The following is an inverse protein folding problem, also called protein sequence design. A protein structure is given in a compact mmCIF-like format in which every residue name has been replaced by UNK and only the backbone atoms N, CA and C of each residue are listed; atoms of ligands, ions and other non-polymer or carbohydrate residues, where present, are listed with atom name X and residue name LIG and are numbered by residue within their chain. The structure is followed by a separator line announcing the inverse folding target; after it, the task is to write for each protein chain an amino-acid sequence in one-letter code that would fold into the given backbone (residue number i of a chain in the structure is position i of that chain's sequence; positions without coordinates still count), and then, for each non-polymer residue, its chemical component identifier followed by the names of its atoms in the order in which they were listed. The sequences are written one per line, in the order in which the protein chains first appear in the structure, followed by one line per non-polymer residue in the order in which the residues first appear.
data_IF_482907833820
#
_entry.id   IF_482907833820
#
_cell.length_a   1.000
_cell.length_b   1.000
_cell.length_c   1.000
_cell.angle_alpha   90.00
_cell.angle_beta   90.00
_cell.angle_gamma   90.00
#
_symmetry.space_group_name_H-M   'P 1'
#
loop_
_entity.id
_entity.type
_entity.pdbx_description
1 polymer ?
#
# COMPACT_ATOMS: atom_id res chain seq x y z
N UNK A 1 -34.64 6.60 -6.94
CA UNK A 1 -33.29 6.76 -6.34
C UNK A 1 -33.66 6.53 -4.51
N UNK A 2 -33.91 5.49 -3.87
CA UNK A 2 -33.93 5.64 -2.55
C UNK A 2 -32.80 4.96 -1.65
N UNK A 3 -32.27 6.28 -1.03
CA UNK A 3 -31.21 6.23 -0.26
C UNK A 3 -31.46 5.42 1.59
N UNK A 4 -31.20 4.37 0.91
CA UNK A 4 -31.42 3.74 2.83
C UNK A 4 -29.89 4.17 3.90
N UNK A 5 -30.46 4.65 4.81
CA UNK A 5 -30.11 5.12 6.16
C UNK A 5 -30.11 4.09 6.71
N UNK A 6 -28.92 3.38 7.22
CA UNK A 6 -29.18 2.99 8.37
C UNK A 6 -29.02 3.36 9.86
N UNK A 7 -30.03 4.04 10.12
CA UNK A 7 -30.13 4.85 11.73
C UNK A 7 -29.07 3.05 12.28
N UNK A 8 -28.28 3.23 13.08
CA UNK A 8 -28.07 2.38 14.28
C UNK A 8 -28.40 3.31 15.60
N UNK A 9 -29.52 3.13 15.66
CA UNK A 9 -30.12 3.78 17.23
C UNK A 9 -29.27 3.33 18.16
N UNK A 10 -28.46 4.54 19.12
CA UNK A 10 -27.78 4.09 20.44
C UNK A 10 -28.90 4.96 21.20
N UNK A 11 -29.92 4.09 21.85
CA UNK A 11 -30.70 4.43 23.01
C UNK A 11 -30.22 3.77 24.45
N UNK A 12 -29.70 4.55 25.26
CA UNK A 12 -29.76 5.18 26.60
C UNK A 12 -28.66 4.83 27.43
N UNK A 13 -28.17 6.08 28.38
CA UNK A 13 -27.77 6.36 29.17
C UNK A 13 -26.24 5.30 29.54
N UNK A 14 -24.69 6.25 29.01
CA UNK A 14 -23.70 6.37 29.53
C UNK A 14 -23.17 7.09 29.36
N UNK A 15 -23.30 8.28 29.61
CA UNK A 15 -23.02 9.78 29.43
C UNK A 15 -21.55 9.77 30.62
N UNK A 16 -21.01 8.76 30.86
CA UNK A 16 -19.68 9.29 32.16
C UNK A 16 -18.77 8.20 31.11
N UNK A 17 -19.33 7.46 31.01
CA UNK A 17 -18.10 5.78 30.00
C UNK A 17 -17.70 6.62 28.87
N UNK A 18 -18.55 7.40 27.44
CA UNK A 18 -17.86 7.72 26.34
C UNK A 18 -16.58 8.79 26.75
N UNK A 19 -16.66 9.95 27.46
CA UNK A 19 -15.63 10.75 27.61
C UNK A 19 -14.35 10.25 28.17
N UNK A 20 -14.35 9.33 29.04
CA UNK A 20 -13.14 8.30 29.58
C UNK A 20 -12.56 7.39 28.43
N UNK A 21 -13.68 6.82 27.89
CA UNK A 21 -12.68 6.26 26.09
C UNK A 21 -12.31 6.95 25.68
N UNK A 22 -12.73 8.18 25.29
CA UNK A 22 -12.23 9.11 24.43
C UNK A 22 -10.73 9.62 24.96
N UNK A 23 -10.75 9.74 25.64
CA UNK A 23 -9.18 10.04 26.64
C UNK A 23 -8.10 9.20 26.45
N UNK A 24 -8.39 7.94 26.59
CA UNK A 24 -7.45 6.56 26.77
C UNK A 24 -7.15 6.24 25.60
N UNK A 25 -8.00 6.56 24.75
CA UNK A 25 -7.30 6.10 22.74
C UNK A 25 -7.13 7.53 22.62
N UNK A 26 -6.78 8.48 22.59
CA UNK A 26 -6.35 9.50 21.87
C UNK A 26 -4.76 9.19 21.74
N UNK A 27 -4.02 8.50 22.68
CA UNK A 27 -2.52 8.17 22.29
C UNK A 27 -2.37 7.26 20.89
N UNK A 28 -3.09 6.61 20.81
CA UNK A 28 -3.31 5.64 19.99
C UNK A 28 -4.01 6.04 18.34
N UNK A 29 -4.94 7.13 18.48
CA UNK A 29 -5.53 7.09 17.29
C UNK A 29 -4.27 8.00 16.22
N UNK A 30 -4.65 7.70 14.77
CA UNK A 30 -4.00 8.35 14.12
C UNK A 30 -3.44 6.86 13.11
N UNK A 31 -2.11 7.12 12.49
CA UNK A 31 -1.24 6.81 11.69
C UNK A 31 0.29 6.05 12.30
N UNK A 32 0.85 5.19 12.30
CA UNK A 32 1.93 4.63 12.92
C UNK A 32 2.79 4.09 11.92
N UNK A 33 3.76 4.23 11.75
CA UNK A 33 5.12 3.11 10.77
C UNK A 33 5.30 1.85 11.56
N UNK A 34 5.20 1.28 11.19
CA UNK A 34 5.35 -0.41 12.19
C UNK A 34 6.71 -0.98 11.75
N UNK A 35 7.81 -0.81 12.14
CA UNK A 35 9.16 -1.80 11.53
C UNK A 35 8.87 -3.11 11.42
N UNK A 36 9.01 -3.71 9.92
CA UNK A 36 8.98 -5.41 10.23
C UNK A 36 10.22 -5.81 9.60
N UNK A 37 11.02 -6.88 10.38
CA UNK A 37 11.68 -7.43 9.55
C UNK A 37 12.19 -7.93 8.36
N UNK A 38 12.42 -7.29 7.10
CA UNK A 38 12.63 -7.32 6.13
C UNK A 38 11.21 -6.82 5.23
N UNK A 39 10.65 -5.81 5.66
CA UNK A 39 9.47 -5.16 5.45
C UNK A 39 9.08 -3.83 5.65
N UNK A 40 8.50 -3.56 4.54
CA UNK A 40 7.42 -2.07 5.70
C UNK A 40 5.82 -2.32 6.55
N UNK A 41 5.60 -2.36 7.37
CA UNK A 41 4.15 -2.34 8.01
C UNK A 41 3.51 -0.89 8.57
N UNK A 42 2.41 -0.60 8.80
CA UNK A 42 1.78 0.24 8.50
C UNK A 42 0.33 0.02 9.65
N UNK A 43 -0.01 0.60 10.79
CA UNK A 43 -0.90 0.44 11.60
C UNK A 43 -1.96 2.11 11.40
N UNK A 44 -3.33 1.64 11.27
CA UNK A 44 -4.16 2.88 11.09
C UNK A 44 -5.17 2.62 12.15
N UNK A 45 -5.58 3.72 13.36
CA UNK A 45 -6.36 3.13 14.35
C UNK A 45 -7.08 4.69 14.07
N UNK A 46 -8.79 4.59 14.05
CA UNK A 46 -9.52 5.75 13.93
C UNK A 46 -10.86 5.94 14.63
N UNK A 47 -11.36 6.78 15.43
CA UNK A 47 -11.65 6.59 16.64
C UNK A 47 -13.39 7.65 15.47
N UNK A 48 -14.40 7.10 15.90
CA UNK A 48 -15.73 7.60 15.24
C UNK A 48 -15.99 8.61 15.79
N UNK A 49 -17.26 9.86 15.90
CA UNK A 49 -17.58 10.67 16.52
C UNK A 49 -18.59 9.83 17.90
N UNK A 50 -19.08 8.94 17.78
CA UNK A 50 -19.55 8.35 18.92
C UNK A 50 -18.67 7.65 19.86
N UNK A 51 -17.37 7.71 19.79
CA UNK A 51 -15.88 6.90 20.33
C UNK A 51 -15.55 5.76 19.80
N UNK A 52 -16.41 4.96 18.97
CA UNK A 52 -15.83 4.03 18.99
C UNK A 52 -14.51 3.85 17.70
N UNK A 53 -13.86 2.57 18.45
CA UNK A 53 -12.70 2.94 17.76
C UNK A 53 -12.83 1.20 16.42
N UNK A 54 -11.75 1.57 15.20
CA UNK A 54 -11.14 0.72 14.45
C UNK A 54 -10.05 1.04 14.09
N UNK A 55 -9.28 -0.46 13.20
CA UNK A 55 -7.92 -0.45 13.59
C UNK A 55 -8.16 -1.07 12.06
N UNK A 56 -6.58 -1.21 11.53
CA UNK A 56 -6.04 -1.51 10.56
C UNK A 56 -4.90 -1.90 10.32
N UNK A 57 -4.35 -3.01 10.20
CA UNK A 57 -2.55 -3.04 9.84
C UNK A 57 -2.14 -3.78 8.73
N UNK A 58 -1.22 -3.20 8.38
CA UNK A 58 -0.72 -3.81 6.98
C UNK A 58 0.89 -4.68 7.41
N UNK A 59 1.03 -6.00 6.88
CA UNK A 59 1.76 -6.63 7.63
C UNK A 59 3.10 -7.07 6.42
N UNK A 60 3.56 -6.05 5.87
CA UNK A 60 4.28 -5.83 4.44
C UNK A 60 3.79 -6.00 3.52
N UNK A 61 2.91 -7.02 3.23
CA UNK A 61 2.76 -7.99 1.91
C UNK A 61 1.01 -7.35 1.86
N UNK A 62 0.69 -7.41 0.95
CA UNK A 62 -1.14 -7.12 0.46
C UNK A 62 -1.88 -6.18 0.79
N UNK A 63 -2.74 -6.40 1.33
CA UNK A 63 -3.49 -4.78 1.92
C UNK A 63 -3.36 -4.91 3.26
N UNK A 64 -3.82 -3.37 3.97
CA UNK A 64 -4.44 -3.43 4.98
C UNK A 64 -5.39 -4.36 5.88
N UNK A 65 -5.44 -5.32 6.92
CA UNK A 65 -6.03 -6.02 7.26
C UNK A 65 -7.29 -5.51 8.79
N UNK A 66 -8.06 -5.50 8.20
CA UNK A 66 -9.24 -4.48 9.16
C UNK A 66 -9.29 -6.06 10.38
N UNK A 67 -9.45 -5.09 11.58
CA UNK A 67 -9.78 -5.80 12.91
C UNK A 67 -11.00 -5.84 13.59
N UNK A 68 -11.68 -6.84 13.86
CA UNK A 68 -13.14 -6.84 13.92
C UNK A 68 -13.42 -6.68 15.28
N UNK A 69 -12.45 -6.02 16.72
CA UNK A 69 -12.70 -5.11 17.82
C UNK A 69 -11.45 -4.80 17.76
N UNK A 70 -11.47 -3.41 18.45
CA UNK A 70 -10.29 -2.50 18.95
C UNK A 70 -10.27 -1.65 19.66
N UNK A 71 -10.31 -1.47 21.29
CA UNK A 71 -10.60 -1.43 22.30
C UNK A 71 -9.09 -0.97 23.39
N UNK A 72 -9.43 0.18 24.07
CA UNK A 72 -8.54 -0.04 24.81
C UNK A 72 -8.37 -0.68 26.03
N UNK A 73 -7.85 -1.25 26.63
CA UNK A 73 -7.74 -1.69 27.96
C UNK A 73 -6.46 -2.18 29.32
N UNK A 74 -6.73 -1.78 30.04
CA UNK A 74 -5.87 -1.23 31.17
C UNK A 74 -4.46 -0.34 30.51
N UNK A 75 -4.83 0.70 29.77
CA UNK A 75 -4.10 1.70 28.91
C UNK A 75 -3.17 0.89 28.16
N UNK A 76 -3.38 -0.39 27.62
CA UNK A 76 -2.95 -1.03 26.42
C UNK A 76 -3.96 -0.53 25.04
N UNK A 77 -3.69 -0.66 24.24
CA UNK A 77 -5.18 -0.54 22.62
C UNK A 77 -4.07 -1.89 22.53
N UNK A 78 -5.63 -2.81 22.11
CA UNK A 78 -6.02 -4.64 22.06
C UNK A 78 -6.43 -4.52 20.61
N UNK A 79 -6.20 -5.21 19.36
CA UNK A 79 -7.18 -5.36 18.75
C UNK A 79 -6.89 -7.24 18.15
N UNK A 80 -8.20 -7.51 17.69
CA UNK A 80 -8.40 -8.74 17.77
C UNK A 80 -9.09 -9.21 16.38
N UNK A 81 -8.83 -9.93 15.73
CA UNK A 81 -9.43 -10.82 14.79
C UNK A 81 -9.30 -12.18 14.90
N UNK A 82 -10.13 -12.73 13.78
CA UNK A 82 -10.69 -13.99 13.54
C UNK A 82 -9.62 -14.78 12.30
N UNK A 83 -8.97 -15.75 12.80
CA UNK A 83 -7.98 -16.42 11.96
C UNK A 83 -8.61 -17.07 11.79
N UNK A 84 -9.26 -17.85 9.94
CA UNK A 84 -9.94 -18.87 9.77
C UNK A 84 -8.94 -19.57 9.00
N UNK A 85 -8.89 -20.99 8.93
CA UNK A 85 -7.96 -22.13 8.73
C UNK A 85 -8.70 -23.09 8.16
N UNK A 86 -8.31 -24.29 6.85
CA UNK A 86 -8.98 -25.78 7.23
C UNK A 86 -8.05 -26.76 7.29
N UNK A 87 -8.32 -27.59 8.38
CA UNK A 87 -7.17 -28.49 8.84
C UNK A 87 -7.91 -30.09 8.74
N UNK A 88 -7.63 -30.83 7.76
CA UNK A 88 -8.61 -32.03 7.29
C UNK A 88 -9.90 -32.36 7.10
N UNK A 89 -10.13 -31.14 6.22
CA UNK A 89 -11.88 -31.02 5.89
C UNK A 89 -12.26 -29.90 6.99
N UNK A 90 -11.76 -29.51 8.27
CA UNK A 90 -12.42 -28.92 9.12
C UNK A 90 -12.27 -27.43 9.59
N UNK A 91 -13.20 -26.44 9.55
CA UNK A 91 -12.69 -25.53 9.97
C UNK A 91 -12.15 -25.31 11.09
N UNK A 92 -10.85 -24.74 11.90
CA UNK A 92 -10.77 -23.88 12.80
C UNK A 92 -10.25 -22.73 12.85
N UNK A 93 -10.79 -21.87 14.10
CA UNK A 93 -10.45 -20.75 13.96
C UNK A 93 -9.51 -20.34 15.07
N UNK A 94 -9.04 -19.65 15.26
CA UNK A 94 -7.92 -18.43 16.28
C UNK A 94 -7.87 -17.55 16.18
N UNK A 95 -7.77 -16.65 17.04
CA UNK A 95 -7.63 -15.41 16.88
C UNK A 95 -6.47 -14.82 17.29
N UNK A 96 -6.07 -13.66 16.18
CA UNK A 96 -5.13 -12.98 16.07
C UNK A 96 -4.79 -11.58 17.21
N UNK A 97 -4.44 -11.30 18.45
CA UNK A 97 -4.36 -10.39 19.12
C UNK A 97 -3.14 -9.62 19.05
N UNK A 98 -3.93 -8.62 18.73
CA UNK A 98 -2.57 -7.15 18.93
C UNK A 98 -2.51 -6.59 20.51
N UNK A 99 -1.25 -6.33 20.91
CA UNK A 99 -1.51 -5.56 22.32
C UNK A 99 -0.25 -4.44 21.85
N UNK A 100 -0.96 -3.35 22.21
CA UNK A 100 0.08 -2.24 21.93
C UNK A 100 0.03 -0.90 23.14
N UNK A 101 1.06 -0.54 23.24
CA UNK A 101 1.40 0.65 23.66
C UNK A 101 2.15 1.64 23.60
N UNK A 102 1.72 3.41 23.46
CA UNK A 102 1.90 4.07 22.78
C UNK A 102 2.89 5.08 23.76
N UNK A 103 3.51 5.94 23.73
CA UNK A 103 4.09 6.56 24.59
C UNK A 103 5.28 7.32 24.02
N UNK A 104 5.15 8.76 23.78
CA UNK A 104 5.81 9.88 23.39
C UNK A 104 6.02 9.97 21.73
N UNK A 105 5.11 9.73 20.98
CA UNK A 105 5.22 8.97 19.89
C UNK A 105 5.27 7.69 19.06
N UNK A 106 6.20 6.95 19.92
CA UNK A 106 6.77 5.46 19.94
C UNK A 106 5.58 4.76 20.31
N UNK A 107 5.56 3.24 19.38
CA UNK A 107 5.21 2.49 19.89
C UNK A 107 5.11 0.89 20.05
N UNK A 108 4.86 0.47 21.05
CA UNK A 108 5.42 -1.18 21.26
C UNK A 108 4.28 -1.58 20.79
N UNK A 109 4.41 -3.09 19.82
CA UNK A 109 3.78 -3.88 20.17
C UNK A 109 4.04 -5.30 20.29
N UNK A 110 2.73 -6.10 20.91
CA UNK A 110 2.86 -7.61 20.73
C UNK A 110 1.99 -8.31 20.01
N UNK A 111 2.33 -9.41 19.20
CA UNK A 111 1.09 -9.99 18.38
C UNK A 111 1.57 -11.29 18.72
N UNK A 112 0.45 -11.75 19.36
CA UNK A 112 0.22 -13.49 19.78
C UNK A 112 -1.27 -14.19 18.57
N UNK A 113 -1.16 -15.42 18.69
CA UNK A 113 -1.97 -16.34 18.17
C UNK A 113 -2.93 -17.13 19.30
N UNK A 114 -3.79 -16.78 19.48
CA UNK A 114 -5.09 -17.32 20.76
C UNK A 114 -5.98 -18.32 19.78
N UNK A 115 -5.45 -19.53 20.60
CA UNK A 115 -6.11 -21.00 20.24
C UNK A 115 -6.61 -21.11 21.05
N UNK A 116 -7.92 -22.18 20.35
CA UNK A 116 -9.52 -21.98 20.90
C UNK A 116 -8.83 -23.22 22.33
N UNK A 117 -8.01 -23.30 23.02
CA UNK A 117 -8.12 -23.47 24.26
C UNK A 117 -7.84 -22.19 24.98
N UNK A 118 -7.74 -21.16 24.75
CA UNK A 118 -6.91 -19.82 25.06
C UNK A 118 -5.61 -19.36 25.34
N UNK A 119 -4.58 -20.59 24.98
CA UNK A 119 -3.10 -20.47 24.89
C UNK A 119 -3.08 -19.87 23.47
N UNK A 120 -1.87 -18.59 24.22
CA UNK A 120 -1.08 -18.26 23.35
C UNK A 120 0.16 -18.69 22.46
N UNK A 121 0.02 -18.40 21.42
CA UNK A 121 0.98 -19.01 20.69
C UNK A 121 1.82 -18.18 19.73
N UNK A 122 3.10 -18.53 18.59
CA UNK A 122 3.49 -17.60 17.46
C UNK A 122 4.36 -16.34 18.12
N UNK A 123 4.25 -15.33 19.50
CA UNK A 123 4.13 -14.47 20.03
C UNK A 123 5.50 -13.58 18.97
N UNK A 124 5.56 -12.25 18.86
CA UNK A 124 6.50 -11.72 17.63
C UNK A 124 6.12 -10.03 18.59
N UNK A 125 7.26 -9.36 18.43
CA UNK A 125 7.36 -8.09 19.20
C UNK A 125 7.37 -7.13 17.84
N UNK A 126 7.12 -5.94 17.30
CA UNK A 126 7.73 -4.85 16.70
C UNK A 126 7.41 -3.50 17.42
N UNK A 127 8.36 -2.74 16.69
CA UNK A 127 8.51 -1.22 17.32
C UNK A 127 7.57 -0.28 15.88
N UNK A 128 7.46 0.67 16.68
CA UNK A 128 6.44 1.83 15.14
C UNK A 128 6.53 3.26 15.97
N UNK A 129 6.29 3.61 14.84
CA UNK A 129 6.91 5.65 14.89
C UNK A 129 5.38 6.45 14.78
N UNK A 130 4.35 7.29 15.57
CA UNK A 130 3.76 7.96 14.92
C UNK A 130 4.03 8.46 13.73
N UNK A 131 2.93 8.78 12.62
CA UNK A 131 3.39 8.88 11.51
C UNK A 131 2.71 10.94 11.45
N UNK A 132 3.73 11.34 11.02
CA UNK A 132 3.59 13.20 11.26
C UNK A 132 1.77 13.18 10.55
N UNK A 133 0.77 13.71 10.54
CA UNK A 133 -0.18 14.41 9.48
C UNK A 133 0.06 14.47 8.20
N UNK A 134 -0.78 14.23 7.47
CA UNK A 134 -0.27 14.31 5.68
C UNK A 134 -0.34 16.24 5.80
N UNK A 135 0.35 16.74 4.51
CA UNK A 135 0.47 18.17 4.46
C UNK A 135 -1.04 18.23 3.81
N UNK A 136 -1.41 19.73 3.89
CA UNK A 136 -2.37 19.67 2.58
C UNK A 136 -2.52 19.19 1.40
N UNK A 137 -3.90 19.26 0.90
CA UNK A 137 -4.24 19.03 -0.74
C UNK A 137 -3.23 19.96 -1.26
N UNK A 138 -2.05 19.76 -1.73
CA UNK A 138 -1.53 20.70 -2.96
C UNK A 138 -2.26 20.82 -4.24
N UNK A 139 -2.22 22.16 -4.57
CA UNK A 139 -2.80 23.24 -5.92
C UNK A 139 -1.73 22.84 -6.91
N UNK A 140 -2.43 21.43 -7.43
CA UNK A 140 -1.22 21.17 -9.00
C UNK A 140 -1.24 21.79 -9.97
N UNK A 141 -1.82 23.15 -9.70
CA UNK A 141 -2.13 24.32 -11.27
C UNK A 141 -0.80 24.77 -11.11
N UNK A 142 -0.57 24.92 -9.64
CA UNK A 142 0.81 25.85 -9.36
C UNK A 142 2.09 25.40 -8.90
N UNK A 143 2.22 24.08 -9.30
CA UNK A 143 3.52 23.55 -9.22
C UNK A 143 4.57 23.65 -10.14
N UNK A 144 5.65 23.66 -9.91
CA UNK A 144 6.85 24.08 -10.62
C UNK A 144 7.29 22.79 -11.03
N UNK A 145 7.80 22.47 -12.01
CA UNK A 145 8.21 21.43 -12.63
C UNK A 145 9.69 21.18 -13.07
N UNK A 146 10.46 20.72 -12.77
CA UNK A 146 11.76 20.94 -13.10
C UNK A 146 12.31 19.84 -14.28
N UNK A 147 13.72 19.67 -14.44
CA UNK A 147 14.10 19.22 -15.87
C UNK A 147 13.53 17.60 -15.72
N UNK A 148 13.07 17.15 -17.25
CA UNK A 148 12.60 15.61 -17.21
C UNK A 148 13.86 14.74 -17.10
N UNK A 149 13.65 13.64 -16.71
CA UNK A 149 14.70 12.81 -16.50
C UNK A 149 14.28 11.08 -17.31
N UNK A 150 14.88 11.20 -18.11
CA UNK A 150 14.28 9.97 -18.95
C UNK A 150 15.19 8.55 -18.30
N UNK A 151 14.24 7.57 -17.40
CA UNK A 151 14.82 6.74 -16.47
C UNK A 151 15.20 5.76 -17.23
N UNK A 152 15.41 5.29 -18.78
CA UNK A 152 15.89 4.26 -19.71
C UNK A 152 16.76 4.80 -20.65
N UNK A 153 17.16 6.23 -20.38
CA UNK A 153 18.58 6.40 -20.91
C UNK A 153 19.67 5.72 -21.07
N UNK A 154 19.81 5.46 -19.63
CA UNK A 154 21.18 4.41 -19.89
C UNK A 154 20.68 3.08 -19.76
N UNK A 155 19.95 2.36 -20.45
CA UNK A 155 19.00 1.16 -20.48
C UNK A 155 19.31 0.78 -18.62
N UNK A 156 19.84 -0.71 -18.29
CA UNK A 156 19.85 -0.85 -17.21
C UNK A 156 20.99 -0.78 -16.53
N UNK A 157 21.80 0.18 -16.74
CA UNK A 157 22.84 0.88 -15.56
C UNK A 157 21.93 2.19 -14.82
N UNK A 158 20.85 2.31 -14.85
CA UNK A 158 19.97 3.02 -13.98
C UNK A 158 19.26 2.26 -13.04
N UNK A 159 19.41 1.21 -13.08
CA UNK A 159 18.74 0.02 -12.51
C UNK A 159 19.70 -0.66 -11.41
N UNK A 160 18.76 -1.38 -10.80
CA UNK A 160 19.55 -2.47 -9.91
C UNK A 160 17.97 -3.62 -9.00
N UNK A 161 18.82 -4.65 -9.37
CA UNK A 161 18.11 -6.43 -8.90
C UNK A 161 18.07 -5.63 -7.04
N UNK A 162 16.44 -6.02 -6.98
CA UNK A 162 16.70 -6.28 -5.25
C UNK A 162 16.75 -7.33 -4.76
N UNK A 163 16.75 -8.18 -4.97
CA UNK A 163 17.28 -9.19 -4.70
C UNK A 163 18.37 -10.18 -5.55
N UNK A 164 19.48 -10.05 -5.43
CA UNK A 164 20.81 -10.36 -6.49
C UNK A 164 21.02 -11.66 -6.61
N UNK A 165 19.96 -12.90 -5.75
CA UNK A 165 20.05 -14.31 -5.56
C UNK A 165 19.08 -14.48 -6.18
N UNK A 166 17.54 -13.88 -6.68
CA UNK A 166 16.37 -14.21 -7.22
C UNK A 166 16.75 -14.57 -8.54
N UNK A 167 15.66 -15.26 -9.50
CA UNK A 167 16.11 -14.80 -11.27
C UNK A 167 15.76 -13.96 -11.43
N UNK A 168 16.82 -13.35 -12.29
CA UNK A 168 16.43 -11.77 -13.06
C UNK A 168 15.97 -11.92 -13.91
N UNK A 169 14.93 -11.63 -14.78
CA UNK A 169 13.85 -11.88 -15.42
C UNK A 169 14.05 -10.32 -17.06
N UNK A 170 14.70 -9.16 -16.04
CA UNK A 170 14.92 -7.81 -16.48
C UNK A 170 16.25 -7.56 -17.68
N UNK A 171 15.63 -7.42 -18.45
CA UNK A 171 16.48 -7.07 -19.77
C UNK A 171 15.55 -5.80 -20.76
N UNK A 172 16.55 -5.09 -21.34
CA UNK A 172 16.38 -4.00 -21.95
C UNK A 172 16.67 -4.01 -23.40
N UNK A 173 16.15 -3.64 -24.64
CA UNK A 173 16.10 -3.81 -25.80
C UNK A 173 15.02 -3.03 -26.38
N UNK A 174 15.90 -2.29 -27.52
CA UNK A 174 14.94 -1.29 -28.49
C UNK A 174 14.23 -0.04 -27.31
N UNK A 175 14.76 0.30 -26.28
CA UNK A 175 14.11 1.16 -25.39
C UNK A 175 12.59 0.88 -24.55
N UNK A 176 12.84 -0.52 -24.73
CA UNK A 176 11.76 -1.10 -24.07
C UNK A 176 12.19 -2.61 -22.90
N UNK A 177 12.06 -1.82 -21.38
CA UNK A 177 12.37 -2.63 -20.64
C UNK A 177 11.74 -3.79 -20.29
N UNK A 178 11.73 -5.08 -20.44
CA UNK A 178 11.31 -6.71 -20.14
C UNK A 178 11.52 -7.41 -19.52
N UNK A 179 10.31 -7.78 -18.24
CA UNK A 179 10.53 -8.69 -17.49
C UNK A 179 9.43 -9.86 -18.30
N UNK A 180 10.49 -11.36 -18.12
CA UNK A 180 10.36 -12.55 -18.07
C UNK A 180 10.81 -13.59 -17.23
N UNK A 181 9.77 -13.84 -16.29
CA UNK A 181 10.10 -14.20 -14.97
C UNK A 181 9.14 -15.66 -14.76
N UNK A 182 8.22 -16.02 -15.60
CA UNK A 182 7.81 -16.58 -16.22
C UNK A 182 8.04 -18.17 -17.19
N UNK A 183 7.97 -19.09 -17.09
CA UNK A 183 8.60 -20.19 -18.09
C UNK A 183 8.00 -20.57 -18.73
N UNK A 184 8.15 -21.28 -20.18
CA UNK A 184 7.52 -21.87 -21.08
C UNK A 184 5.89 -22.25 -20.42
N UNK A 185 5.91 -22.94 -19.04
CA UNK A 185 4.70 -23.88 -18.89
C UNK A 185 4.12 -22.44 -17.87
N UNK A 186 4.22 -21.41 -17.72
CA UNK A 186 3.39 -20.76 -16.97
C UNK A 186 4.05 -20.26 -15.76
N UNK A 187 5.03 -21.09 -14.87
CA UNK A 187 5.25 -21.23 -13.57
C UNK A 187 6.83 -20.04 -13.16
N UNK A 188 6.01 -19.44 -12.49
CA UNK A 188 7.33 -18.18 -12.16
C UNK A 188 8.23 -18.42 -11.40
N UNK A 189 9.09 -17.96 -12.12
CA UNK A 189 11.20 -18.50 -11.35
C UNK A 189 11.39 -17.71 -10.18
N UNK A 190 10.57 -17.04 -9.53
CA UNK A 190 10.67 -16.58 -8.53
C UNK A 190 11.62 -15.33 -8.57
N UNK A 191 11.16 -14.43 -9.58
CA UNK A 191 11.77 -13.30 -9.74
C UNK A 191 12.17 -12.11 -9.18
N UNK A 192 13.24 -11.33 -9.62
CA UNK A 192 13.46 -10.37 -8.91
C UNK A 192 12.34 -8.65 -8.92
N UNK A 193 12.51 -8.01 -7.83
CA UNK A 193 12.18 -6.56 -8.12
C UNK A 193 13.15 -5.38 -8.99
N UNK A 194 12.97 -4.49 -9.80
CA UNK A 194 13.59 -3.59 -10.26
C UNK A 194 13.34 -2.11 -9.17
N UNK A 195 14.64 -1.81 -8.89
CA UNK A 195 14.79 -0.39 -8.38
C UNK A 195 15.75 0.44 -9.63
N UNK A 196 15.36 1.79 -9.35
CA UNK A 196 16.55 3.10 -9.85
C UNK A 196 17.48 2.96 -8.52
N UNK A 197 18.89 3.41 -9.29
CA UNK A 197 19.85 3.47 -8.89
C UNK A 197 20.17 4.73 -7.75
N UNK A 198 19.18 5.72 -9.01
CA UNK A 198 19.10 7.18 -7.59
C UNK A 198 17.38 6.55 -6.94
N UNK A 199 17.73 7.24 -5.57
CA UNK A 199 16.75 7.87 -4.43
C UNK A 199 16.64 8.50 -4.11
N UNK A 200 16.84 9.52 -4.79
CA UNK A 200 16.27 10.77 -4.35
C UNK A 200 15.13 11.41 -4.83
N UNK A 201 13.89 10.63 -5.23
CA UNK A 201 12.50 11.19 -5.54
C UNK A 201 11.87 11.35 -4.32
N UNK A 202 10.98 12.91 -4.48
CA UNK A 202 10.55 13.22 -3.72
C UNK A 202 9.13 13.10 -4.24
N UNK A 203 9.10 14.46 -4.67
CA UNK A 203 7.58 14.90 -5.29
C UNK A 203 7.66 14.93 -6.57
N UNK A 204 6.98 14.46 -8.00
CA UNK A 204 7.53 14.03 -9.18
C UNK A 204 5.96 13.89 -10.17
N UNK A 205 6.36 14.05 -11.27
CA UNK A 205 5.28 13.72 -12.05
C UNK A 205 5.82 12.09 -12.98
N UNK A 206 5.62 11.04 -12.93
CA UNK A 206 6.16 10.04 -13.50
C UNK A 206 4.93 9.94 -14.78
N UNK A 207 5.49 9.81 -16.06
CA UNK A 207 4.93 9.56 -17.20
C UNK A 207 5.61 7.77 -18.01
N UNK A 208 4.52 6.93 -18.30
CA UNK A 208 5.13 5.79 -18.93
C UNK A 208 4.64 5.25 -19.50
N UNK A 209 4.30 4.32 -20.82
CA UNK A 209 3.37 3.04 -20.81
C UNK A 209 3.92 1.93 -19.93
N UNK A 210 2.83 0.88 -19.96
CA UNK A 210 2.88 -0.29 -19.59
C UNK A 210 2.11 -1.24 -20.41
N UNK A 211 3.21 -2.66 -20.74
CA UNK A 211 2.03 -3.76 -21.15
C UNK A 211 1.74 -4.92 -20.32
N UNK A 212 0.35 -5.21 -20.11
CA UNK A 212 0.82 -6.59 -19.26
C UNK A 212 0.37 -7.81 -20.04
N UNK A 213 0.80 -9.17 -19.93
CA UNK A 213 -0.02 -10.19 -20.31
C UNK A 213 -1.08 -10.62 -19.97
N UNK A 214 -1.74 -11.30 -20.74
CA UNK A 214 -3.05 -12.10 -20.10
C UNK A 214 -2.79 -12.69 -18.23
N UNK A 215 -3.78 -12.25 -17.37
CA UNK A 215 -3.52 -12.45 -16.13
C UNK A 215 -2.48 -11.80 -15.61
N UNK A 216 -1.78 -10.73 -16.00
CA UNK A 216 -0.43 -10.10 -15.56
C UNK A 216 -0.93 -9.42 -14.41
N UNK A 217 0.41 -9.58 -13.41
CA UNK A 217 0.09 -8.91 -12.17
C UNK A 217 1.77 -7.82 -11.48
N UNK A 218 1.54 -6.64 -12.04
CA UNK A 218 3.13 -6.03 -11.59
C UNK A 218 2.63 -4.79 -10.72
N UNK A 219 3.84 -3.73 -10.77
CA UNK A 219 3.48 -2.62 -10.05
C UNK A 219 4.65 -1.60 -10.67
N UNK A 220 3.76 -0.32 -10.09
CA UNK A 220 4.86 0.89 -10.17
C UNK A 220 4.93 1.47 -8.93
N UNK A 221 5.93 1.66 -8.09
CA UNK A 221 5.91 1.47 -6.51
C UNK A 221 6.19 3.29 -6.56
N UNK A 222 6.12 4.26 -6.14
CA UNK A 222 6.68 5.72 -5.92
C UNK A 222 7.13 5.56 -5.07
N UNK A 223 8.49 6.12 -4.96
CA UNK A 223 9.61 6.30 -3.70
C UNK A 223 9.80 4.91 -3.14
N UNK A 224 9.30 3.90 -3.79
CA UNK A 224 9.42 2.59 -3.73
C UNK A 224 8.67 1.90 -2.35
N UNK A 225 7.50 3.09 -1.89
CA UNK A 225 6.49 2.98 -0.83
C UNK A 225 5.17 2.72 -1.37
N UNK A 226 4.94 3.43 -2.10
CA UNK A 226 3.61 3.69 -2.75
C UNK A 226 3.32 2.96 -4.08
N UNK A 227 2.31 1.59 -4.33
CA UNK A 227 2.47 1.04 -5.70
C UNK A 227 0.73 1.35 -6.40
N UNK A 228 1.16 2.17 -7.75
CA UNK A 228 0.47 1.95 -8.49
C UNK A 228 0.44 0.42 -9.08
N UNK A 229 -0.49 -0.10 -8.91
CA UNK A 229 -1.28 -1.39 -9.85
C UNK A 229 -1.15 -1.16 -11.11
N UNK A 230 -0.77 -2.19 -11.22
CA UNK A 230 -0.47 -2.77 -13.05
C UNK A 230 -0.67 -3.81 -13.36
N UNK A 231 -2.10 -4.26 -13.24
CA UNK A 231 -2.78 -5.77 -13.77
C UNK A 231 -3.87 -6.11 -14.89
N UNK A 232 -3.84 -7.03 -15.44
CA UNK A 232 -4.94 -7.37 -16.05
C UNK A 232 -5.77 -7.20 -15.25
N UNK A 233 -6.88 -6.13 -15.52
CA UNK A 233 -8.13 -6.27 -14.73
C UNK A 233 -8.76 -5.53 -15.62
N UNK A 234 -8.91 -5.49 -17.34
CA UNK A 234 -9.69 -5.10 -18.28
C UNK A 234 -11.58 -6.02 -18.10
N UNK A 235 -12.01 -5.22 -18.34
CA UNK A 235 -13.50 -5.62 -18.26
C UNK A 235 -14.48 -6.20 -16.65
N UNK A 236 -13.21 -5.90 -15.57
CA UNK A 236 -13.90 -5.94 -14.06
C UNK A 236 -14.26 -4.44 -14.18
N UNK A 237 -14.73 -4.84 -12.40
CA UNK A 237 -15.59 -3.40 -12.05
C UNK A 237 -14.23 -2.69 -11.14
N UNK A 238 -14.47 -1.35 -10.55
CA UNK A 238 -13.84 -0.71 -10.23
C UNK A 238 -13.24 -1.51 -8.61
N UNK A 239 -11.95 -1.32 -8.40
CA UNK A 239 -11.76 -2.03 -7.12
C UNK A 239 -9.75 -1.50 -6.57
N UNK A 240 -10.00 -1.60 -5.32
CA UNK A 240 -8.95 -1.10 -5.10
C UNK A 240 -7.12 -1.80 -5.16
N UNK A 241 -7.15 -3.14 -5.94
CA UNK A 241 -6.16 -3.94 -6.71
C UNK A 241 -6.49 -3.61 -7.93
N UNK A 242 -7.47 -3.28 -8.37
CA UNK A 242 -7.19 -2.80 -10.05
C UNK A 242 -6.06 -1.78 -10.55
N UNK A 243 -6.07 -2.10 -11.81
CA UNK A 243 -5.23 -1.28 -13.03
C UNK A 243 -5.08 0.28 -12.78
N UNK A 244 -4.16 0.72 -11.98
CA UNK A 244 -4.07 1.85 -12.15
C UNK A 244 -4.46 2.43 -10.49
N UNK A 245 -5.08 1.87 -9.32
CA UNK A 245 -5.01 2.12 -8.11
C UNK A 245 -3.57 1.99 -7.23
N UNK A 246 -4.43 2.92 -6.43
CA UNK A 246 -3.50 3.00 -5.22
C UNK A 246 -3.54 1.67 -4.75
N UNK A 247 -2.79 0.63 -4.33
CA UNK A 247 -3.24 -0.28 -4.14
C UNK A 247 -3.36 -0.66 -2.40
N UNK A 248 -4.55 -1.26 -2.88
CA UNK A 248 -5.38 -1.47 -1.12
C UNK A 248 -5.40 -0.02 -0.66
N UNK A 249 -5.21 0.59 -0.93
CA UNK A 249 -5.62 2.20 -0.37
C UNK A 249 -6.83 2.88 -1.31
N UNK A 250 -6.82 3.20 -2.43
CA UNK A 250 -7.59 4.71 -3.20
C UNK A 250 -8.09 3.07 -4.09
N UNK A 251 -9.19 3.63 -4.50
CA UNK A 251 -10.19 2.88 -5.87
C UNK A 251 -10.14 3.45 -7.09
N UNK A 252 -9.92 3.44 -8.19
CA UNK A 252 -9.94 3.97 -8.98
C UNK A 252 -11.77 4.76 -9.47
N UNK A 253 -11.56 6.01 -9.89
CA UNK A 253 -13.17 6.58 -10.18
C UNK A 253 -13.86 5.74 -11.20
N UNK A 254 -12.88 5.44 -12.14
CA UNK A 254 -13.49 4.74 -13.12
C UNK A 254 -12.20 3.77 -13.94
N UNK A 255 -12.61 2.08 -14.57
CA UNK A 255 -12.13 1.66 -15.19
C UNK A 255 -11.45 2.48 -16.59
N UNK A 256 -10.52 2.55 -16.67
CA UNK A 256 -9.96 3.02 -18.03
C UNK A 256 -8.86 2.13 -18.94
N UNK A 257 -8.30 0.76 -18.42
CA UNK A 257 -7.61 -0.10 -18.47
C UNK A 257 -8.25 -0.44 -20.17
N UNK A 258 -6.71 -0.65 -21.25
CA UNK A 258 -7.14 -1.80 -22.37
C UNK A 258 -7.00 -3.11 -22.11
N UNK A 259 -7.30 -3.93 -23.20
CA UNK A 259 -7.31 -5.22 -22.72
C UNK A 259 -6.07 -5.70 -22.99
N UNK A 260 -5.48 -6.76 -22.43
CA UNK A 260 -4.30 -7.48 -22.45
C UNK A 260 -3.16 -7.30 -23.43
N UNK A 261 -2.18 -7.23 -23.73
CA UNK A 261 -1.46 -7.26 -24.49
C UNK A 261 -0.97 -5.69 -25.70
N UNK A 262 -2.36 -4.83 -24.53
CA UNK A 262 -2.31 -3.37 -25.48
C UNK A 262 -0.98 -2.51 -24.41
N UNK A 263 -0.89 -1.42 -25.41
CA UNK A 263 0.10 -0.66 -24.31
C UNK A 263 -1.14 0.56 -23.35
N UNK A 264 -1.03 0.34 -22.22
CA UNK A 264 -1.42 1.63 -21.19
C UNK A 264 -0.51 2.36 -21.24
N UNK A 265 -1.36 4.08 -21.56
CA UNK A 265 -0.43 5.21 -21.08
C UNK A 265 -0.64 5.78 -19.85
N UNK A 266 0.24 5.79 -18.67
CA UNK A 266 0.39 5.94 -17.50
C UNK A 266 0.77 7.28 -16.88
N UNK A 267 0.18 8.15 -16.37
CA UNK A 267 0.60 9.66 -16.28
C UNK A 267 0.34 9.43 -14.56
N UNK A 268 1.40 9.30 -13.96
CA UNK A 268 0.88 9.53 -12.55
C UNK A 268 1.32 10.71 -11.63
N UNK A 269 1.03 11.86 -10.70
CA UNK A 269 1.89 12.93 -9.83
C UNK A 269 1.77 12.70 -8.29
N UNK A 270 3.11 12.52 -8.01
CA UNK A 270 2.97 12.46 -6.74
C UNK A 270 3.41 13.83 -6.05
N UNK A 271 2.54 14.44 -5.82
CA UNK A 271 2.83 15.65 -4.71
C UNK A 271 2.70 15.55 -2.96
N UNK A 272 3.56 15.90 -2.19
CA UNK A 272 3.14 16.11 -0.81
C UNK A 272 1.84 15.29 -0.16
N UNK A 273 2.46 13.84 -0.87
CA UNK A 273 1.91 12.24 -0.28
C UNK A 273 0.34 12.57 -1.01
N UNK A 274 0.09 12.87 -1.41
CA UNK A 274 -1.00 13.07 -2.45
C UNK A 274 -0.76 12.71 -4.36
N UNK A 275 -1.94 11.76 -4.54
CA UNK A 275 -1.81 11.08 -5.38
C UNK A 275 -2.35 11.51 -7.11
N UNK A 276 -2.15 11.53 -7.76
CA UNK A 276 -3.12 11.60 -8.94
C UNK A 276 -2.46 10.74 -10.35
N UNK A 277 -3.63 10.24 -10.63
CA UNK A 277 -3.17 8.84 -11.62
C UNK A 277 -4.38 9.26 -13.16
N UNK A 278 -3.88 9.25 -14.17
CA UNK A 278 -3.85 8.97 -15.79
C UNK A 278 -4.00 8.36 -15.78
N UNK A 279 -4.83 7.46 -16.86
CA UNK A 279 -5.09 6.24 -17.13
C UNK A 279 -5.37 6.38 -18.94
N UNK A 280 -4.65 6.17 -19.54
CA UNK A 280 -5.47 6.11 -21.26
C UNK A 280 -6.16 7.36 -21.44
N UNK A 281 -5.57 8.76 -21.20
CA UNK A 281 -6.25 9.94 -20.73
C UNK A 281 -7.65 10.06 -19.79
N UNK A 282 -7.69 9.12 -19.48
CA UNK A 282 -8.60 9.48 -18.22
C UNK A 282 -8.52 9.81 -16.59
N UNK A 283 -8.83 10.68 -15.76
CA UNK A 283 -7.77 10.85 -14.21
C UNK A 283 -9.15 9.70 -13.62
N UNK A 284 -8.32 8.84 -13.21
CA UNK A 284 -8.92 7.88 -12.26
C UNK A 284 -8.44 7.85 -10.80
N UNK A 285 -7.73 9.01 -10.47
CA UNK A 285 -7.31 9.17 -9.04
C UNK A 285 -7.02 10.53 -9.15
N UNK A 286 -8.34 11.09 -8.33
CA UNK A 286 -7.61 12.77 -8.16
C UNK A 286 -6.92 13.29 -7.08
N UNK A 287 -6.52 13.83 -7.18
CA UNK A 287 -5.49 14.00 -5.51
C UNK A 287 -5.59 13.51 -4.43
N UNK A 288 -5.37 12.06 -4.56
CA UNK A 288 -6.04 11.60 -3.03
C UNK A 288 -4.93 11.55 -2.25
N UNK A 289 -5.17 11.23 -1.20
CA UNK A 289 -3.96 11.18 0.27
C UNK A 289 -3.54 10.10 -0.14
N UNK A 290 -2.33 9.74 -0.27
CA UNK A 290 -2.00 8.22 -0.04
C UNK A 290 -1.51 8.08 1.47
N UNK A 291 -2.37 7.48 2.37
CA UNK A 291 -2.48 7.48 3.69
C UNK A 291 -2.05 5.74 3.72
N UNK A 292 -0.73 5.85 4.36
CA UNK A 292 0.49 4.62 4.64
C UNK A 292 1.28 3.67 3.79
N UNK A 293 2.01 3.23 3.65
CA UNK A 293 2.31 2.39 2.61
C UNK A 293 1.52 1.45 2.07
N UNK A 294 2.13 1.01 0.43
CA UNK A 294 1.69 0.17 0.28
C UNK A 294 2.20 -1.08 0.08
N UNK A 295 1.46 -2.89 0.37
CA UNK A 295 2.05 -4.04 0.48
C UNK A 295 3.73 -4.13 -0.53
N UNK A 296 4.45 -4.58 0.01
CA UNK A 296 5.56 -4.64 -0.51
C UNK A 296 6.48 -3.43 -0.65
N UNK A 297 6.13 -2.29 0.25
CA UNK A 297 7.14 -1.17 0.12
C UNK A 297 8.54 -1.34 1.25
N UNK A 298 9.65 -1.20 0.37
CA UNK A 298 10.98 -0.94 0.79
C UNK A 298 11.44 -0.62 2.14
N UNK A 299 10.54 0.60 2.52
CA UNK A 299 10.09 0.98 4.10
C UNK A 299 8.86 1.92 4.39
N UNK A 300 8.86 2.00 5.76
CA UNK A 300 7.95 2.36 6.55
C UNK A 300 8.17 3.87 6.71
N UNK A 301 9.29 4.20 6.76
CA UNK A 301 9.25 5.72 6.42
C UNK A 301 8.58 6.45 5.31
N UNK A 302 7.50 7.17 5.82
CA UNK A 302 6.86 7.95 4.33
C UNK A 302 7.55 9.61 4.05
N UNK A 303 8.25 10.10 5.00
CA UNK A 303 9.04 11.40 4.89
C UNK A 303 10.00 11.29 4.05
N UNK A 304 11.39 10.10 3.89
CA UNK A 304 12.04 10.29 2.96
C UNK A 304 12.22 9.95 1.69
N UNK A 305 12.52 10.75 0.73
CA UNK A 305 12.86 10.42 -0.75
C UNK A 305 13.38 9.08 -1.00
N UNK A 306 12.75 8.54 -2.04
CA UNK A 306 12.96 7.10 -2.12
C UNK A 306 13.12 6.41 -3.87
N UNK A 307 13.59 5.18 -4.50
CA UNK A 307 13.84 4.99 -6.12
C UNK A 307 12.27 5.15 -6.58
N UNK A 308 12.14 5.00 -8.07
CA UNK A 308 11.00 4.20 -8.64
C UNK A 308 11.20 2.86 -8.36
N UNK A 309 10.24 1.99 -7.99
CA UNK A 309 10.49 0.03 -7.80
C UNK A 309 9.39 -0.28 -8.79
N UNK A 310 9.63 -1.18 -9.71
CA UNK A 310 8.65 -1.90 -10.51
C UNK A 310 8.75 -3.56 -10.23
N UNK A 311 7.92 -3.56 -9.44
CA UNK A 311 7.45 -5.06 -9.28
C UNK A 311 7.79 -6.23 -10.34
N UNK A 312 8.76 -7.50 -10.32
CA UNK A 312 8.95 -8.28 -11.41
C UNK A 312 9.05 -9.72 -10.75
N UNK A 313 8.33 -9.73 -9.52
CA UNK A 313 8.58 -11.30 -8.85
C UNK A 313 7.35 -11.96 -9.09
N UNK A 314 6.24 -11.41 -9.81
CA UNK A 314 4.82 -11.71 -9.67
C UNK A 314 4.29 -12.56 -11.57
N UNK A 315 4.57 -11.64 -12.75
CA UNK A 315 4.38 -11.88 -13.79
C UNK A 315 5.20 -11.27 -14.79
N UNK A 316 4.67 -11.66 -16.22
CA UNK A 316 5.68 -10.59 -17.24
C UNK A 316 5.27 -9.40 -17.58
N UNK A 317 5.71 -8.33 -17.53
CA UNK A 317 5.66 -6.91 -17.91
C UNK A 317 6.36 -6.31 -18.94
N UNK A 318 6.14 -5.44 -19.82
CA UNK A 318 7.05 -4.52 -20.43
C UNK A 318 6.46 -2.85 -20.16
N UNK A 319 7.69 -2.20 -19.87
CA UNK A 319 7.45 -0.75 -19.86
C UNK A 319 8.45 -0.06 -21.07
N UNK A 320 7.87 0.97 -21.49
CA UNK A 320 9.03 2.29 -22.14
C UNK A 320 8.57 3.43 -22.18
N UNK A 321 9.25 4.44 -22.45
CA UNK A 321 9.28 5.60 -22.38
C UNK A 321 8.93 6.44 -20.85
N UNK A 322 9.75 5.91 -19.99
CA UNK A 322 9.04 6.47 -18.43
C UNK A 322 10.27 7.66 -18.75
N UNK A 323 9.46 8.62 -18.25
CA UNK A 323 10.33 10.09 -17.77
C UNK A 323 9.65 10.67 -16.17
N UNK A 324 10.57 10.56 -15.85
CA UNK A 324 9.82 11.15 -14.61
C UNK A 324 10.28 12.81 -14.52
N UNK A 325 9.39 13.87 -13.74
CA UNK A 325 9.75 15.04 -14.20
C UNK A 325 9.82 15.61 -12.32
N UNK A 326 11.01 15.81 -11.53
CA UNK A 326 10.68 16.63 -10.29
C UNK A 326 9.54 17.56 -10.54
N UNK A 327 9.03 17.83 -9.16
CA UNK A 327 8.06 19.18 -8.88
C UNK A 327 9.27 19.55 -8.35
N UNK A 328 9.36 21.13 -8.20
CA UNK A 328 10.31 21.74 -7.32
C UNK A 328 8.86 22.60 -6.56
N UNK A 329 9.66 22.43 -4.92
CA UNK A 329 9.27 23.47 -4.40
C UNK A 329 9.83 24.94 -4.21
#
# INVERSE_FOLDING_TARGET
MKKVLFAVGCAGLFLGSAAFADEAAKPYVGYWAVNLNGGAGWMGIEQADCGALSGSILWGGGSPLKYEKVNVENGALVLTRTLTSKKDGKEEKKTEKITAKADSGQLAMTKVVVEQDGKETGKSEYKGNKIKPLPAKPDLAKVKFGEPIKLFEKGLDGWVAMNPKAFNGWSMKDGILSNRVLDENGKNKHGTNLRTVATTFEDFNLKTEACMAKGGNSGIYLRGIYEIQMADTFGKGVDCHNMGALYGRVTPLVAAEKAAGEWQTVDITLCDRHVTVILNGKKIIDNQPAVGVTGGAITCDEFVPGPIYLQGDHTNVDYRNMVLTPIIK
#
